data_IF_295629113902
#
_entry.id   IF_295629113902
#
_cell.length_a   1.000
_cell.length_b   1.000
_cell.length_c   1.000
_cell.angle_alpha   90.00
_cell.angle_beta   90.00
_cell.angle_gamma   90.00
#
_symmetry.space_group_name_H-M   'P 1'
#
loop_
_entity.id
_entity.type
_entity.pdbx_description
1 polymer ?
#
# COMPACT_ATOMS: atom_id res chain seq x y z
N UNK A 1 -18.61 17.64 -3.29
CA UNK A 1 -18.67 18.49 -2.25
C UNK A 1 -17.79 16.74 -1.16
N UNK A 2 -17.98 17.01 -0.17
CA UNK A 2 -16.87 16.50 0.91
C UNK A 2 -18.08 14.60 1.24
N UNK A 3 -18.76 14.74 0.21
CA UNK A 3 -19.68 13.10 0.52
C UNK A 3 -18.97 13.05 -1.20
N UNK A 4 -18.93 13.33 -2.13
CA UNK A 4 -18.26 12.77 -3.27
C UNK A 4 -16.65 12.77 -3.59
N UNK A 5 -15.61 12.72 -1.80
CA UNK A 5 -14.50 12.19 -1.99
C UNK A 5 -14.23 11.45 -0.80
N UNK A 6 -13.31 10.17 -0.91
CA UNK A 6 -13.34 9.54 -0.16
C UNK A 6 -11.73 10.09 0.71
N UNK A 7 -11.39 10.53 1.96
CA UNK A 7 -9.93 11.21 2.48
C UNK A 7 -10.00 9.85 3.16
N UNK A 8 -8.25 9.85 3.54
CA UNK A 8 -7.59 8.99 4.27
C UNK A 8 -6.60 9.69 4.81
N UNK A 9 -6.12 9.39 6.25
CA UNK A 9 -4.96 10.05 7.12
C UNK A 9 -4.38 9.10 7.36
N UNK A 10 -3.06 9.31 7.80
CA UNK A 10 -2.50 8.38 8.54
C UNK A 10 -2.01 9.11 10.10
N UNK A 11 -1.22 8.22 11.13
CA UNK A 11 -1.05 9.06 12.37
C UNK A 11 0.53 8.01 12.65
N UNK A 12 0.51 8.60 13.93
CA UNK A 12 1.94 7.86 14.84
C UNK A 12 3.02 7.13 14.08
N UNK A 13 3.31 8.53 13.53
CA UNK A 13 5.00 9.12 13.25
C UNK A 13 4.58 10.05 13.49
N UNK A 14 5.92 10.40 14.16
CA UNK A 14 6.53 12.08 14.84
C UNK A 14 7.62 12.19 13.60
N UNK A 15 7.45 13.17 12.76
CA UNK A 15 8.65 13.70 12.44
C UNK A 15 9.86 14.03 13.47
N UNK A 16 9.01 15.14 14.04
CA UNK A 16 9.71 16.34 14.97
C UNK A 16 10.44 15.50 16.28
N UNK A 17 10.27 14.34 16.47
CA UNK A 17 10.66 13.80 17.93
C UNK A 17 11.59 12.43 17.06
N UNK A 18 11.57 12.38 15.79
CA UNK A 18 11.84 11.00 15.00
C UNK A 18 11.58 9.72 15.85
N UNK A 19 10.35 9.21 16.32
CA UNK A 19 9.95 8.44 16.66
C UNK A 19 8.34 7.91 16.71
N UNK A 20 8.01 6.81 16.86
CA UNK A 20 6.34 6.39 16.15
C UNK A 20 5.87 6.39 17.69
N UNK A 21 4.54 7.05 17.57
CA UNK A 21 3.69 6.98 19.01
C UNK A 21 2.52 6.80 18.60
N UNK A 22 2.06 5.46 19.39
CA UNK A 22 1.03 4.90 19.28
C UNK A 22 -0.08 5.09 20.59
N UNK A 23 0.47 6.16 21.40
CA UNK A 23 -0.30 6.42 22.63
C UNK A 23 -1.81 7.11 21.71
N UNK A 24 -2.67 6.51 23.08
CA UNK A 24 -4.12 7.46 23.27
C UNK A 24 -4.12 9.08 22.32
N UNK A 25 -3.37 9.61 23.09
CA UNK A 25 -3.24 11.11 23.16
C UNK A 25 -2.51 11.41 21.51
N UNK A 26 -0.94 10.99 21.15
CA UNK A 26 -1.28 11.30 19.80
C UNK A 26 -1.96 10.83 18.48
N UNK A 27 -2.52 10.06 18.67
CA UNK A 27 -3.49 9.13 18.24
C UNK A 27 -5.09 10.46 17.90
N UNK A 28 -5.48 10.87 18.97
CA UNK A 28 -6.53 11.51 19.03
C UNK A 28 -6.07 13.24 18.06
N UNK A 29 -4.91 13.59 19.10
CA UNK A 29 -4.40 14.96 18.66
C UNK A 29 -4.00 14.96 17.22
N UNK A 30 -3.35 13.88 17.05
CA UNK A 30 -3.19 13.47 14.80
C UNK A 30 -4.18 13.52 14.50
N UNK A 31 -5.49 13.20 14.35
CA UNK A 31 -6.28 12.91 13.83
C UNK A 31 -7.73 14.53 13.99
N UNK A 32 -7.50 15.41 15.04
CA UNK A 32 -7.40 16.58 15.56
C UNK A 32 -6.85 17.82 14.38
N UNK A 33 -5.43 17.40 14.47
CA UNK A 33 -4.65 18.03 13.49
C UNK A 33 -5.04 17.50 11.68
N UNK A 34 -4.93 16.82 11.41
CA UNK A 34 -5.51 16.35 9.90
C UNK A 34 -7.05 17.29 9.72
N UNK A 35 -7.99 17.26 10.53
CA UNK A 35 -9.19 17.26 10.36
C UNK A 35 -9.03 19.20 10.28
N UNK A 36 -7.95 20.11 11.02
CA UNK A 36 -8.04 20.81 11.09
C UNK A 36 -7.25 21.67 9.86
N UNK A 37 -6.40 20.58 9.43
CA UNK A 37 -5.44 21.06 8.34
C UNK A 37 -6.45 21.06 6.86
N UNK A 38 -6.94 20.02 6.92
CA UNK A 38 -7.87 19.70 5.71
C UNK A 38 -9.17 20.21 5.61
N UNK A 39 -9.79 20.94 6.59
CA UNK A 39 -11.22 21.67 6.90
C UNK A 39 -12.13 21.01 6.51
N UNK A 40 -11.97 19.74 7.35
CA UNK A 40 -13.24 19.00 7.18
C UNK A 40 -13.81 18.36 8.83
N UNK A 41 -14.70 17.56 9.04
CA UNK A 41 -15.33 16.83 10.26
C UNK A 41 -14.99 15.60 10.49
N UNK A 42 -15.05 14.97 9.10
CA UNK A 42 -14.12 13.88 9.76
C UNK A 42 -13.41 13.11 8.32
N UNK A 43 -12.70 12.15 8.76
CA UNK A 43 -11.83 10.89 8.00
C UNK A 43 -12.76 9.93 7.52
N UNK A 44 -12.49 9.39 6.25
CA UNK A 44 -13.19 8.33 6.08
C UNK A 44 -12.38 6.94 6.53
N UNK A 45 -11.04 7.01 6.38
CA UNK A 45 -10.22 6.09 7.05
C UNK A 45 -9.11 6.93 7.61
N UNK A 46 -8.70 6.53 9.02
CA UNK A 46 -7.46 6.38 9.73
C UNK A 46 -6.73 5.53 9.55
N UNK A 47 -5.19 5.63 8.78
CA UNK A 47 -4.45 4.55 9.20
C UNK A 47 -2.80 4.77 10.16
N UNK A 48 -3.06 3.77 11.11
CA UNK A 48 -1.67 3.63 11.49
C UNK A 48 -0.24 3.64 11.19
N UNK A 49 0.26 4.51 10.74
CA UNK A 49 1.55 4.66 9.58
C UNK A 49 2.43 4.25 9.74
N UNK A 50 2.99 3.60 10.72
CA UNK A 50 4.33 2.62 10.81
C UNK A 50 4.25 1.61 12.30
N UNK A 51 4.23 0.43 12.33
CA UNK A 51 4.77 -0.40 13.35
C UNK A 51 5.46 0.64 14.34
N UNK A 52 4.57 0.86 15.70
CA UNK A 52 5.46 1.43 16.87
C UNK A 52 5.39 0.09 17.72
N UNK A 53 7.05 -0.29 18.21
CA UNK A 53 6.83 -1.78 18.79
C UNK A 53 6.68 -1.64 20.40
N UNK A 54 6.21 -0.35 20.84
CA UNK A 54 6.40 0.38 22.11
C UNK A 54 4.69 0.24 22.47
N UNK A 55 3.98 0.07 21.24
CA UNK A 55 2.54 0.74 21.67
C UNK A 55 1.87 -0.31 22.52
N UNK A 56 0.67 0.45 23.41
CA UNK A 56 -0.15 -0.61 24.56
C UNK A 56 -1.22 -0.45 23.28
N UNK A 57 -1.53 -1.48 22.84
CA UNK A 57 -3.04 -2.43 22.40
C UNK A 57 -4.05 -1.68 23.12
N UNK A 58 -4.41 -1.78 24.09
CA UNK A 58 -5.55 -0.95 25.05
C UNK A 58 -5.45 0.92 24.66
N UNK A 59 -4.51 1.16 24.59
CA UNK A 59 -4.90 2.81 24.22
C UNK A 59 -5.11 3.11 22.73
N UNK A 60 -4.46 2.09 22.31
CA UNK A 60 -4.98 2.42 20.48
C UNK A 60 -6.58 1.64 20.12
N UNK A 61 -6.88 1.32 21.00
CA UNK A 61 -8.66 0.79 21.21
C UNK A 61 -9.50 1.46 21.42
N UNK A 62 -8.86 2.21 22.93
CA UNK A 62 -9.39 3.53 23.40
C UNK A 62 -10.00 4.69 22.33
N UNK A 63 -8.32 4.91 21.67
CA UNK A 63 -8.32 5.82 20.93
C UNK A 63 -9.29 5.45 19.42
N UNK A 64 -9.47 4.48 18.88
CA UNK A 64 -10.05 4.34 18.25
C UNK A 64 -11.89 4.48 18.55
N UNK A 65 -12.19 4.05 19.46
CA UNK A 65 -13.68 3.52 20.41
C UNK A 65 -14.44 5.01 20.56
N UNK A 66 -13.04 6.35 20.66
CA UNK A 66 -13.13 7.46 20.60
C UNK A 66 -13.63 8.24 19.64
N UNK A 67 -12.72 8.37 18.61
CA UNK A 67 -12.56 8.98 17.32
C UNK A 67 -14.15 8.20 16.57
N UNK A 68 -14.42 6.65 16.33
CA UNK A 68 -16.08 6.14 16.20
C UNK A 68 -17.02 6.74 16.62
N UNK A 69 -17.04 7.10 18.13
CA UNK A 69 -18.22 7.37 18.60
C UNK A 69 -18.25 8.90 18.34
N UNK A 70 -17.22 9.86 18.26
CA UNK A 70 -17.42 11.33 17.85
C UNK A 70 -17.57 11.62 16.47
N UNK A 71 -17.87 10.45 15.82
CA UNK A 71 -18.08 10.65 13.75
C UNK A 71 -16.42 11.30 13.04
N UNK A 72 -15.44 11.55 14.07
CA UNK A 72 -14.02 11.95 13.40
C UNK A 72 -13.78 10.95 12.19
N UNK A 73 -13.99 9.35 12.35
CA UNK A 73 -13.27 8.38 12.04
C UNK A 73 -14.18 7.39 11.75
N UNK A 74 -14.60 6.86 10.20
CA UNK A 74 -15.44 5.75 10.04
C UNK A 74 -14.92 4.68 9.57
N UNK A 75 -13.75 4.42 9.47
CA UNK A 75 -12.71 2.84 9.53
C UNK A 75 -11.57 3.45 9.98
N UNK A 76 -11.46 2.31 9.71
CA UNK A 76 -9.00 1.86 10.25
C UNK A 76 -8.57 0.81 10.01
N UNK A 77 -7.41 1.10 9.60
CA UNK A 77 -6.75 0.38 9.14
C UNK A 77 -4.86 0.70 9.72
N UNK A 78 -4.23 -0.13 9.25
CA UNK A 78 -2.77 -0.08 8.97
C UNK A 78 -1.53 0.15 8.15
N UNK A 79 -0.77 0.28 8.24
CA UNK A 79 0.69 0.45 7.41
C UNK A 79 1.70 -0.46 7.47
N UNK A 80 2.08 -1.27 6.69
CA UNK A 80 3.80 -2.07 7.07
C UNK A 80 3.58 -2.84 8.21
N UNK A 81 2.44 -2.97 8.93
CA UNK A 81 2.39 -4.65 9.83
C UNK A 81 2.58 -5.66 9.01
N UNK A 82 2.75 -6.49 9.82
CA UNK A 82 2.79 -8.13 9.41
C UNK A 82 1.86 -8.73 10.31
N UNK A 83 0.93 -10.04 9.41
CA UNK A 83 -0.05 -10.15 9.98
C UNK A 83 -0.19 -10.54 11.56
N UNK A 84 1.13 -10.99 12.53
CA UNK A 84 0.53 -10.60 13.94
C UNK A 84 0.26 -9.99 14.32
N UNK A 85 1.58 -8.69 13.77
CA UNK A 85 1.15 -7.25 14.84
C UNK A 85 -0.51 -7.41 14.61
N UNK A 86 -1.39 -7.61 13.01
CA UNK A 86 -2.72 -6.77 13.32
C UNK A 86 -3.13 -8.21 13.97
N UNK A 87 -3.28 -9.35 14.15
CA UNK A 87 -3.97 -9.97 15.18
C UNK A 87 -4.18 -9.28 16.79
N UNK A 88 -2.78 -9.22 16.91
CA UNK A 88 -2.35 -8.25 18.23
C UNK A 88 -3.32 -7.42 18.30
N UNK A 89 -3.53 -6.49 17.01
CA UNK A 89 -4.27 -4.93 17.25
C UNK A 89 -6.04 -5.72 17.64
N UNK A 90 -6.07 -7.00 16.58
CA UNK A 90 -7.80 -7.18 16.14
C UNK A 90 -8.18 -7.62 17.94
N UNK A 91 -7.20 -7.92 19.00
CA UNK A 91 -7.77 -9.02 19.82
C UNK A 91 -8.18 -7.76 21.07
N UNK A 92 -7.65 -6.84 20.59
CA UNK A 92 -8.29 -5.27 21.63
C UNK A 92 -9.30 -4.47 20.56
N UNK A 93 -9.59 -4.15 19.67
CA UNK A 93 -9.79 -3.00 18.76
C UNK A 93 -11.27 -4.10 18.69
N UNK A 94 -12.28 -3.12 18.67
CA UNK A 94 -13.28 -3.39 17.82
C UNK A 94 -13.96 -3.58 16.89
N UNK A 95 -13.23 -2.26 16.18
CA UNK A 95 -13.18 -2.01 14.97
C UNK A 95 -12.91 -2.97 13.47
N UNK A 96 -13.46 -3.32 12.26
CA UNK A 96 -12.41 -3.85 11.37
C UNK A 96 -11.18 -2.88 11.10
N UNK A 97 -9.85 -3.59 10.76
CA UNK A 97 -9.10 -3.10 10.33
C UNK A 97 -9.43 -3.80 8.67
N UNK A 98 -9.45 -2.66 7.85
CA UNK A 98 -9.92 -2.45 6.83
C UNK A 98 -8.93 -2.99 5.38
N UNK A 99 -7.90 -2.06 5.92
CA UNK A 99 -6.52 -1.25 4.71
C UNK A 99 -5.29 -2.14 5.38
N UNK A 100 -4.52 -2.39 5.19
CA UNK A 100 -3.01 -2.63 4.95
C UNK A 100 -2.35 -1.96 3.83
N UNK A 101 -2.02 -1.00 4.27
CA UNK A 101 -1.03 -0.45 3.36
C UNK A 101 0.66 -0.62 3.05
N UNK A 102 1.11 -1.41 2.02
CA UNK A 102 2.09 -1.60 2.14
C UNK A 102 2.64 -1.79 0.68
N UNK A 103 4.28 -1.44 0.64
CA UNK A 103 5.57 -1.23 -0.67
C UNK A 103 4.85 -2.26 -1.71
N UNK A 104 4.32 -2.16 -2.74
CA UNK A 104 4.50 -2.96 -3.53
C UNK A 104 4.53 -2.01 -5.35
N UNK A 105 5.58 -2.69 -5.83
CA UNK A 105 5.77 -2.26 -7.20
C UNK A 105 6.52 -3.59 -8.21
N UNK A 106 6.54 -3.21 -9.84
CA UNK A 106 7.74 -3.84 -10.36
C UNK A 106 8.79 -4.29 -9.60
N UNK A 107 9.45 -3.27 -9.11
CA UNK A 107 11.11 -3.68 -8.73
C UNK A 107 10.86 -3.78 -6.81
N UNK A 108 9.68 -3.69 -6.34
CA UNK A 108 9.54 -3.84 -4.45
C UNK A 108 8.60 -4.79 -4.85
N UNK A 109 8.65 -6.38 -5.33
CA UNK A 109 7.68 -7.19 -5.29
C UNK A 109 7.71 -8.48 -4.30
N UNK A 110 8.53 -7.90 -3.13
CA UNK A 110 8.73 -8.78 -1.63
C UNK A 110 7.38 -9.63 -1.44
N UNK A 111 6.18 -8.63 -1.68
CA UNK A 111 4.72 -9.35 -1.18
C UNK A 111 4.36 -10.33 -1.94
N UNK A 112 4.91 -10.45 -3.03
CA UNK A 112 4.43 -12.07 -3.89
C UNK A 112 5.58 -12.55 -4.20
N UNK A 113 6.90 -12.14 -4.09
CA UNK A 113 8.49 -13.11 -4.15
C UNK A 113 8.12 -14.28 -3.08
N UNK A 114 7.48 -14.30 -2.23
CA UNK A 114 8.27 -14.90 -1.22
C UNK A 114 7.02 -16.21 -0.96
N UNK A 115 6.21 -15.89 -1.88
CA UNK A 115 5.15 -17.60 -2.68
C UNK A 115 5.41 -18.12 -3.34
N UNK A 116 6.05 -17.64 -4.47
CA UNK A 116 6.91 -18.40 -6.10
C UNK A 116 8.11 -18.60 -5.21
N UNK A 117 8.69 -18.70 -4.52
CA UNK A 117 10.24 -18.99 -4.02
C UNK A 117 9.78 -19.87 -3.22
N UNK A 118 9.19 -20.16 -2.73
CA UNK A 118 8.85 -20.80 -1.31
C UNK A 118 9.69 -21.92 -1.52
N UNK A 119 10.45 -22.57 -0.78
CA UNK A 119 11.47 -24.00 -0.36
C UNK A 119 12.57 -23.50 -1.06
N UNK A 120 13.04 -22.21 -1.75
CA UNK A 120 13.82 -21.77 -2.62
C UNK A 120 15.19 -21.50 -1.72
N UNK A 121 15.89 -22.12 -1.85
CA UNK A 121 17.11 -21.64 -0.65
C UNK A 121 18.19 -20.83 -1.22
N UNK A 122 18.84 -20.67 -2.97
CA UNK A 122 18.99 -20.24 -3.42
C UNK A 122 19.20 -18.68 -3.75
N UNK A 123 18.04 -18.53 -2.87
CA UNK A 123 17.68 -16.62 -3.20
C UNK A 123 17.39 -16.04 -2.31
N UNK A 124 17.91 -14.69 -2.14
CA UNK A 124 17.03 -13.98 -1.44
C UNK A 124 15.17 -13.48 -1.36
N UNK A 125 14.64 -13.94 -2.40
CA UNK A 125 13.56 -14.15 -2.52
C UNK A 125 12.39 -14.44 -2.29
N UNK A 126 13.04 -15.80 -2.05
CA UNK A 126 12.49 -16.80 -0.43
C UNK A 126 11.95 -16.38 0.52
N UNK A 127 12.95 -15.66 1.22
CA UNK A 127 13.01 -14.95 2.43
C UNK A 127 11.84 -13.94 3.05
N UNK A 128 10.75 -14.85 3.85
CA UNK A 128 9.83 -14.12 4.31
C UNK A 128 10.33 -13.39 5.34
N UNK A 129 9.68 -12.08 4.77
CA UNK A 129 9.93 -10.73 5.21
C UNK A 129 8.89 -10.25 6.40
N UNK A 130 7.55 -10.56 5.21
CA UNK A 130 6.49 -9.92 5.87
C UNK A 130 5.32 -11.12 6.57
N UNK A 131 5.54 -12.69 6.88
CA UNK A 131 4.68 -13.16 7.52
C UNK A 131 3.62 -13.54 6.52
N UNK A 132 3.86 -13.57 5.49
CA UNK A 132 2.87 -13.83 4.38
C UNK A 132 1.26 -12.95 4.46
N UNK A 133 1.94 -11.49 4.17
CA UNK A 133 0.89 -10.22 4.34
C UNK A 133 -0.17 -10.48 3.25
N UNK A 134 0.37 -11.18 2.11
CA UNK A 134 -0.79 -10.80 1.11
C UNK A 134 -1.82 -11.73 0.88
N UNK A 135 -1.70 -12.58 1.73
CA UNK A 135 -2.42 -14.40 1.73
C UNK A 135 -3.48 -13.75 2.58
N UNK A 136 -2.68 -12.97 4.20
CA UNK A 136 -3.56 -12.87 5.06
C UNK A 136 -4.66 -11.63 5.24
N UNK A 137 -4.27 -11.07 4.33
CA UNK A 137 -4.99 -9.67 3.99
C UNK A 137 -6.02 -10.34 3.03
N UNK A 138 -5.88 -10.95 2.14
CA UNK A 138 -7.02 -11.95 1.20
C UNK A 138 -7.81 -12.46 2.09
N UNK A 139 -7.08 -13.36 2.98
CA UNK A 139 -8.08 -14.59 4.32
C UNK A 139 -8.85 -13.90 4.95
N UNK A 140 -8.51 -12.35 5.54
CA UNK A 140 -9.07 -11.62 6.67
C UNK A 140 -10.63 -10.36 5.41
N UNK A 141 -10.37 -10.02 3.97
CA UNK A 141 -11.04 -8.89 3.75
C UNK A 141 -10.11 -7.82 3.66
N UNK A 142 -8.96 -7.88 4.00
CA UNK A 142 -8.21 -6.73 4.16
C UNK A 142 -8.13 -6.15 2.61
N UNK A 143 -7.94 -4.74 2.24
CA UNK A 143 -8.03 -4.40 1.27
C UNK A 143 -6.47 -4.19 1.34
N UNK A 144 -5.50 -4.33 0.35
CA UNK A 144 -3.70 -4.17 0.07
C UNK A 144 -4.06 -3.16 -0.48
N UNK A 145 -3.05 -1.82 -0.12
CA UNK A 145 -2.87 -0.49 -0.68
C UNK A 145 -1.18 -0.56 -0.98
N UNK A 146 -1.17 -0.39 -2.11
CA UNK A 146 0.37 -0.64 -3.27
C UNK A 146 1.08 0.67 -2.53
N UNK A 147 1.36 1.14 -1.37
CA UNK A 147 2.14 2.55 -1.96
C UNK A 147 3.76 3.03 -2.64
N UNK A 148 4.19 4.05 -3.29
CA UNK A 148 5.28 3.56 -4.06
C UNK A 148 5.45 3.03 -5.76
N UNK A 149 3.98 2.94 -6.26
CA UNK A 149 3.66 1.36 -7.22
C UNK A 149 5.24 2.16 -8.52
N UNK A 150 5.56 2.67 -8.44
CA UNK A 150 6.43 3.26 -9.71
C UNK A 150 7.83 3.05 -9.08
N UNK A 151 8.27 3.08 -7.98
CA UNK A 151 9.58 3.49 -7.31
C UNK A 151 10.41 2.38 -7.36
N UNK A 152 11.84 2.00 -7.41
CA UNK A 152 12.36 1.34 -7.22
C UNK A 152 13.00 0.89 -5.89
N UNK A 153 12.23 1.81 -4.84
CA UNK A 153 12.45 1.43 -3.23
C UNK A 153 12.14 2.95 -2.59
N UNK A 154 12.01 3.13 -1.41
CA UNK A 154 11.80 4.09 -0.78
C UNK A 154 12.34 5.17 -0.91
N UNK A 155 13.45 5.85 -1.53
CA UNK A 155 13.81 7.33 -1.82
C UNK A 155 14.76 6.73 -3.14
N UNK A 156 14.88 5.64 -4.43
CA UNK A 156 15.45 5.07 -5.23
C UNK A 156 15.21 5.70 -6.38
N UNK A 157 13.68 6.39 -6.72
CA UNK A 157 13.04 7.25 -7.82
C UNK A 157 12.77 6.18 -8.55
N UNK A 158 11.95 6.24 -9.59
CA UNK A 158 10.87 5.67 -10.51
C UNK A 158 11.83 4.75 -11.32
N UNK A 159 11.24 3.51 -11.76
CA UNK A 159 12.02 2.61 -12.85
C UNK A 159 11.50 2.68 -13.93
N UNK A 160 10.53 3.93 -14.45
CA UNK A 160 10.05 4.21 -15.69
C UNK A 160 11.00 4.83 -16.12
N UNK A 161 10.99 4.73 -17.86
CA UNK A 161 12.35 5.51 -18.29
C UNK A 161 13.66 5.76 -17.56
N UNK A 162 14.00 4.80 -16.91
CA UNK A 162 15.19 4.59 -16.39
C UNK A 162 16.28 3.84 -17.00
N UNK A 163 17.29 4.53 -17.16
CA UNK A 163 18.52 3.68 -17.97
C UNK A 163 18.95 2.14 -17.18
N UNK A 164 18.62 2.22 -16.29
CA UNK A 164 19.34 0.64 -15.39
C UNK A 164 17.98 -0.42 -15.19
N UNK A 165 17.25 -0.20 -15.94
CA UNK A 165 16.25 -1.23 -16.25
C UNK A 165 15.68 -1.11 -17.86
N UNK A 166 16.51 -1.85 -18.64
CA UNK A 166 16.62 -1.51 -19.85
C UNK A 166 15.22 -2.74 -20.04
N UNK A 167 15.23 -4.03 -19.91
CA UNK A 167 14.45 -5.04 -20.00
C UNK A 167 13.09 -4.74 -19.61
N UNK A 168 12.81 -4.18 -18.60
CA UNK A 168 11.97 -3.88 -17.78
C UNK A 168 10.71 -2.58 -18.68
N UNK A 169 11.73 -1.68 -19.14
CA UNK A 169 11.16 -0.13 -19.76
C UNK A 169 10.92 -0.75 -21.19
N UNK A 170 11.37 -1.71 -21.55
CA UNK A 170 10.78 -2.40 -23.01
C UNK A 170 9.57 -3.15 -22.71
N UNK A 171 9.71 -3.85 -21.99
CA UNK A 171 8.49 -5.00 -21.96
C UNK A 171 7.33 -4.26 -21.44
N UNK A 172 7.32 -2.66 -20.80
CA UNK A 172 6.36 -1.85 -20.48
C UNK A 172 6.06 -1.18 -21.67
N UNK A 173 6.97 -0.73 -22.85
CA UNK A 173 6.54 -0.19 -23.79
C UNK A 173 5.65 -0.95 -24.78
N UNK A 174 6.49 -1.97 -24.86
CA UNK A 174 6.01 -3.27 -25.94
C UNK A 174 3.84 -3.53 -25.46
N UNK A 175 3.56 -3.48 -24.25
CA UNK A 175 2.45 -3.62 -23.61
C UNK A 175 1.87 -2.32 -24.10
N UNK A 176 2.34 -1.36 -23.36
CA UNK A 176 2.14 0.42 -23.55
C UNK A 176 1.38 0.50 -25.17
N UNK A 177 2.38 0.44 -26.01
CA UNK A 177 1.88 0.13 -27.44
C UNK A 177 0.65 -0.12 -28.07
N UNK A 178 0.66 -1.40 -27.12
CA UNK A 178 -0.34 -2.82 -27.91
C UNK A 178 -1.91 -1.68 -27.10
N UNK A 179 -1.82 -1.57 -25.55
CA UNK A 179 -2.62 -1.00 -25.26
C UNK A 179 -3.57 0.40 -25.51
N UNK A 180 -2.48 1.17 -26.16
CA UNK A 180 -2.60 2.72 -26.46
C UNK A 180 -2.74 3.60 -25.24
N UNK A 181 -1.52 3.52 -24.23
CA UNK A 181 -1.49 3.42 -22.77
C UNK A 181 -0.07 3.91 -22.95
N UNK A 182 0.28 4.97 -21.48
CA UNK A 182 1.94 5.05 -21.26
C UNK A 182 1.98 3.69 -20.03
N UNK A 183 3.57 3.77 -20.51
CA UNK A 183 4.04 2.45 -19.66
C UNK A 183 3.45 2.74 -18.05
N UNK A 184 3.55 4.22 -17.37
CA UNK A 184 2.81 4.19 -15.87
C UNK A 184 1.64 3.41 -16.16
N UNK A 185 1.01 3.48 -16.77
CA UNK A 185 -0.50 2.79 -16.82
C UNK A 185 -0.59 1.29 -16.53
N UNK A 186 0.37 0.58 -17.70
CA UNK A 186 0.57 -0.78 -17.95
C UNK A 186 0.97 -1.09 -16.11
N UNK A 187 2.22 0.00 -15.65
CA UNK A 187 2.97 -0.46 -14.40
C UNK A 187 1.76 -0.85 -13.36
N UNK A 188 1.06 0.06 -13.16
CA UNK A 188 -0.13 0.19 -11.96
C UNK A 188 -0.99 -0.70 -12.44
N UNK A 189 -1.41 -1.48 -13.85
CA UNK A 189 -2.35 -2.50 -13.88
C UNK A 189 -1.74 -3.55 -13.92
N UNK A 190 -0.44 -3.88 -13.81
CA UNK A 190 0.07 -4.68 -13.06
C UNK A 190 -0.22 -5.40 -11.89
N UNK A 191 -0.32 -4.39 -10.91
CA UNK A 191 -0.71 -4.39 -9.28
C UNK A 191 -2.45 -4.61 -9.36
N UNK A 192 -3.01 -4.12 -10.21
CA UNK A 192 -4.49 -3.81 -10.19
C UNK A 192 -5.19 -5.41 -10.50
N UNK A 193 -4.46 -5.98 -11.94
CA UNK A 193 -4.41 -7.53 -11.94
C UNK A 193 -4.69 -8.61 -11.32
N UNK A 194 -3.35 -8.38 -10.14
CA UNK A 194 -3.59 -9.42 -9.03
C UNK A 194 -4.82 -9.46 -8.42
N UNK A 195 -5.79 -10.84 -8.17
CA UNK A 195 -6.69 -11.20 -8.01
C UNK A 195 -7.04 -10.98 -6.19
N UNK A 196 -5.90 -10.26 -5.89
CA UNK A 196 -6.37 -9.36 -4.47
C UNK A 196 -7.04 -8.72 -4.45
N UNK A 197 -7.17 -7.79 -5.54
CA UNK A 197 -7.74 -6.49 -5.48
C UNK A 197 -7.49 -5.38 -5.09
N UNK A 198 -5.91 -5.15 -5.54
CA UNK A 198 -4.92 -4.35 -4.79
C UNK A 198 -5.49 -2.69 -5.09
N UNK A 199 -5.65 -1.30 -4.65
CA UNK A 199 -5.28 -0.35 -4.60
C UNK A 199 -3.79 0.23 -4.91
N UNK A 200 -3.45 1.34 -6.00
CA UNK A 200 -2.22 1.67 -6.04
C UNK A 200 -2.63 2.82 -5.67
N UNK A 201 -1.85 3.68 -4.79
CA UNK A 201 -1.91 4.97 -3.86
C UNK A 201 -0.32 5.37 -4.92
N UNK A 202 -1.16 6.40 -5.86
CA UNK A 202 -0.14 7.56 -6.82
C UNK A 202 0.56 8.47 -5.69
N UNK A 203 1.29 8.98 -5.92
CA UNK A 203 1.96 10.52 -5.11
C UNK A 203 2.20 11.44 -6.17
N UNK A 204 1.52 11.55 -7.17
CA UNK A 204 1.40 12.89 -8.11
C UNK A 204 0.44 13.78 -7.42
N UNK A 205 0.76 15.60 -8.37
CA UNK A 205 0.00 16.57 -8.12
C UNK A 205 -0.08 17.11 -9.30
N UNK A 206 0.39 16.23 -10.20
CA UNK A 206 0.37 16.61 -11.89
C UNK A 206 -1.20 16.51 -12.41
N UNK A 207 -1.80 16.61 -13.25
CA UNK A 207 -2.93 16.61 -13.44
C UNK A 207 -2.68 14.87 -14.77
N UNK A 208 -1.40 15.49 -15.64
CA UNK A 208 -1.70 14.70 -16.40
C UNK A 208 -0.95 13.22 -16.21
N UNK A 209 0.13 13.21 -14.96
CA UNK A 209 0.55 11.79 -14.54
C UNK A 209 -0.48 11.22 -13.62
N UNK A 210 -2.04 11.82 -13.09
CA UNK A 210 -2.66 11.30 -12.41
C UNK A 210 -4.15 10.69 -14.10
N UNK A 211 -4.08 11.16 -14.66
CA UNK A 211 -5.13 10.50 -16.33
C UNK A 211 -4.09 9.06 -16.63
N UNK A 212 -2.98 9.35 -16.93
CA UNK A 212 -2.13 8.40 -17.24
C UNK A 212 -2.53 7.13 -16.23
N UNK A 213 -2.17 7.37 -15.09
CA UNK A 213 -2.44 6.40 -13.78
C UNK A 213 -4.24 5.98 -13.59
N UNK A 214 -4.64 6.44 -13.83
CA UNK A 214 -6.31 6.17 -14.34
C UNK A 214 -6.63 5.63 -15.34
N UNK A 215 -5.76 5.60 -16.45
CA UNK A 215 -6.21 4.86 -17.56
C UNK A 215 -5.50 3.32 -17.43
N UNK A 216 -4.78 3.06 -16.16
CA UNK A 216 -4.44 1.92 -15.47
C UNK A 216 -5.62 0.60 -15.16
N UNK A 217 -6.90 1.09 -15.09
CA UNK A 217 -8.51 0.78 -15.06
C UNK A 217 -8.71 0.10 -15.99
N UNK A 218 -8.03 0.60 -17.06
CA UNK A 218 -9.02 -0.06 -18.85
C UNK A 218 -8.24 -1.07 -19.24
N UNK A 219 -6.51 -0.81 -18.57
CA UNK A 219 -5.87 -2.13 -19.32
C UNK A 219 -6.07 -3.12 -18.98
N UNK A 220 -6.20 -4.33 -19.65
CA UNK A 220 -6.71 -5.83 -19.61
C UNK A 220 -4.88 -6.74 -19.99
N UNK A 221 -4.32 -6.55 -18.72
CA UNK A 221 -3.42 -7.56 -18.53
C UNK A 221 -3.49 -9.39 -18.45
N UNK A 222 -2.95 -9.97 -19.71
CA UNK A 222 -3.48 -11.30 -19.70
C UNK A 222 -2.75 -12.20 -18.68
N UNK A 223 -2.48 -13.28 -18.36
CA UNK A 223 -1.69 -13.76 -17.35
C UNK A 223 -0.46 -14.09 -17.62
N UNK A 224 -0.21 -13.86 -18.90
CA UNK A 224 1.43 -14.18 -19.89
C UNK A 224 1.77 -12.87 -19.53
N UNK A 225 0.99 -11.64 -19.70
CA UNK A 225 1.33 -10.29 -19.92
C UNK A 225 1.90 -9.91 -18.60
N UNK A 226 1.33 -10.37 -17.48
CA UNK A 226 1.46 -10.36 -15.86
C UNK A 226 3.08 -11.10 -15.42
N UNK A 227 3.37 -11.99 -16.07
CA UNK A 227 4.42 -12.97 -15.82
C UNK A 227 5.49 -11.88 -16.94
N UNK A 228 5.55 -11.87 -17.72
CA UNK A 228 6.21 -10.61 -18.92
C UNK A 228 6.77 -9.67 -18.33
N UNK A 229 6.20 -8.91 -17.77
CA UNK A 229 6.63 -7.98 -16.46
C UNK A 229 7.37 -8.45 -15.26
N UNK A 230 6.86 -9.26 -14.88
CA UNK A 230 7.51 -9.96 -13.89
C UNK A 230 8.78 -10.56 -13.84
N UNK A 231 8.91 -11.01 -15.40
CA UNK A 231 10.41 -11.63 -15.63
C UNK A 231 11.22 -10.62 -15.92
N UNK A 232 10.84 -9.73 -16.47
CA UNK A 232 11.43 -7.90 -17.33
C UNK A 232 11.73 -7.02 -15.92
N UNK A 233 11.43 -7.37 -14.83
CA UNK A 233 12.11 -6.70 -13.80
C UNK A 233 12.83 -7.58 -12.62
N UNK A 234 14.28 -8.80 -13.48
CA UNK A 234 14.64 -9.30 -12.76
C UNK A 234 14.23 -10.32 -12.06
N UNK A 235 13.56 -10.76 -12.07
CA UNK A 235 12.98 -11.93 -11.41
C UNK A 235 13.41 -12.74 -12.18
N UNK A 236 12.76 -14.39 -11.98
CA UNK A 236 13.03 -15.74 -12.79
C UNK A 236 11.91 -16.59 -11.50
N UNK A 237 11.07 -17.85 -12.75
CA UNK A 237 10.55 -18.56 -12.10
C UNK A 237 11.09 -19.95 -11.68
N UNK A 238 11.36 -20.49 -10.45
CA UNK A 238 11.61 -21.58 -9.67
C UNK A 238 11.55 -22.76 -10.61
#
# INVERSE_FOLDING_TARGET
>A
KREDIYIQSKCGLCFDRNEFDWTKENILSSVDDSLRRLKIDYLDTLLLHRPDVLFDPEEVAEAFDVLEKNGKVRFFGVSNLVPMQIELLKKYVKQPLVINQVQLSLEQSQLIDQALYMNNKTTEFSINRDGHALDYCRLNDITIQAWSPLQIGMFGGTFIDNPDFPELNKALQDLADREGVSKTAVAIAWILRHPAKMQAIIGTMNPSHIEDACAASNVKLSHHDWYTLYLAAGKYLP
#
